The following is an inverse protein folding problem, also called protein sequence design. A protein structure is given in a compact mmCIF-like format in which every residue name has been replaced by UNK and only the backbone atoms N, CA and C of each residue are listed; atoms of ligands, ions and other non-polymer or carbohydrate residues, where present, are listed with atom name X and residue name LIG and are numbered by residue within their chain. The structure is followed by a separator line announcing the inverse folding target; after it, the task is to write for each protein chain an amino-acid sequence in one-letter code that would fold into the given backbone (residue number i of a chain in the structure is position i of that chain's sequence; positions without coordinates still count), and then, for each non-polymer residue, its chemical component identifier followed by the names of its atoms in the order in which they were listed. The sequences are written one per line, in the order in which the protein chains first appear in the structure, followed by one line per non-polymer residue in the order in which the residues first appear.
data_IF_193720084200
#
_entry.id   IF_193720084200
#
_cell.length_a   1.000
_cell.length_b   1.000
_cell.length_c   1.000
_cell.angle_alpha   90.00
_cell.angle_beta   90.00
_cell.angle_gamma   90.00
#
_symmetry.space_group_name_H-M   'P 1'
#
loop_
_entity.id
_entity.type
_entity.pdbx_description
1 polymer ?
#
# COMPACT_ATOMS: atom_id res chain seq x y z
N UNK A 1 -31.12 12.71 11.05
CA UNK A 1 -30.02 12.17 9.59
C UNK A 1 -28.86 13.45 9.78
N UNK A 2 -28.07 13.25 10.69
CA UNK A 2 -26.86 13.56 10.58
C UNK A 2 -25.59 13.04 10.06
N UNK A 3 -25.45 11.75 10.39
CA UNK A 3 -24.58 11.25 9.70
C UNK A 3 -23.97 11.17 8.19
N UNK A 4 -25.31 11.43 7.43
CA UNK A 4 -25.15 11.11 6.24
C UNK A 4 -24.82 12.68 5.71
N UNK A 5 -24.86 13.63 6.68
CA UNK A 5 -24.34 15.31 5.98
C UNK A 5 -22.95 15.20 6.00
N UNK A 6 -21.99 14.34 7.01
CA UNK A 6 -20.66 14.05 6.88
C UNK A 6 -19.70 13.01 5.81
N UNK A 7 -21.27 12.60 5.38
CA UNK A 7 -20.34 10.88 4.43
C UNK A 7 -20.16 11.68 2.91
N UNK A 8 -19.01 11.09 2.90
CA UNK A 8 -18.53 11.67 1.44
C UNK A 8 -18.78 10.91 0.61
N UNK A 9 -19.08 9.63 0.24
CA UNK A 9 -19.17 8.98 -0.57
C UNK A 9 -19.75 7.21 0.05
N UNK A 10 -20.77 6.74 -0.45
CA UNK A 10 -21.13 5.64 -0.06
C UNK A 10 -20.81 4.43 -1.05
N UNK A 11 -20.40 3.02 -1.39
CA UNK A 11 -20.11 2.10 -1.83
C UNK A 11 -20.64 0.53 -1.23
N UNK A 12 -21.37 -0.11 -2.54
CA UNK A 12 -21.56 -1.21 -2.01
C UNK A 12 -20.87 -2.54 -3.20
N UNK A 13 -20.28 -3.11 -2.07
CA UNK A 13 -19.50 -4.32 -2.63
C UNK A 13 -20.70 -5.49 -2.81
N UNK A 14 -20.48 -5.74 -4.00
CA UNK A 14 -21.87 -6.70 -4.45
C UNK A 14 -20.66 -8.53 -4.26
N UNK A 15 -19.28 -8.17 -4.38
CA UNK A 15 -18.66 -9.56 -3.65
C UNK A 15 -18.57 -9.98 -2.24
N UNK A 16 -18.90 -9.34 -1.37
CA UNK A 16 -18.75 -9.13 0.52
C UNK A 16 -20.44 -8.71 0.92
N UNK A 17 -21.06 -8.88 -0.09
CA UNK A 17 -22.80 -8.03 0.09
C UNK A 17 -22.25 -6.68 1.36
N UNK A 18 -21.88 -6.23 1.26
CA UNK A 18 -21.08 -5.03 2.40
C UNK A 18 -21.40 -3.42 2.01
N UNK A 19 -21.72 -2.93 2.69
CA UNK A 19 -21.86 -1.66 2.35
C UNK A 19 -21.01 -0.43 3.20
N UNK A 20 -19.58 0.25 2.15
CA UNK A 20 -18.97 1.08 2.68
C UNK A 20 -19.21 2.54 2.47
N UNK A 21 -18.93 2.90 3.87
CA UNK A 21 -19.21 4.20 4.26
C UNK A 21 -17.92 5.11 4.33
N UNK A 22 -17.28 5.86 2.91
CA UNK A 22 -16.38 6.52 3.44
C UNK A 22 -16.15 8.15 3.90
N UNK A 23 -15.67 8.99 5.10
CA UNK A 23 -15.54 10.34 5.59
C UNK A 23 -14.55 10.66 5.48
N UNK A 24 -14.79 12.28 4.91
CA UNK A 24 -13.73 12.79 4.74
C UNK A 24 -12.55 12.47 5.98
N UNK A 25 -12.73 12.52 6.91
CA UNK A 25 -11.74 12.10 7.96
C UNK A 25 -11.31 11.01 8.48
N UNK A 26 -10.84 10.49 9.96
CA UNK A 26 -10.94 9.51 10.78
C UNK A 26 -11.63 9.84 11.87
N UNK A 27 -11.36 10.77 11.97
CA UNK A 27 -12.10 11.12 13.23
C UNK A 27 -13.41 11.60 13.25
N UNK A 28 -14.13 12.05 11.89
CA UNK A 28 -15.29 11.96 11.81
C UNK A 28 -16.11 10.47 11.23
N UNK A 29 -14.98 9.76 10.61
CA UNK A 29 -15.94 8.34 11.27
C UNK A 29 -15.63 7.77 12.20
N UNK A 30 -14.47 7.76 13.00
CA UNK A 30 -14.99 7.40 14.70
C UNK A 30 -16.26 7.63 15.32
N UNK A 31 -16.93 8.76 15.39
CA UNK A 31 -17.99 9.58 15.57
C UNK A 31 -19.34 8.30 14.99
N UNK A 32 -19.02 7.74 13.86
CA UNK A 32 -20.74 6.91 13.71
C UNK A 32 -20.08 5.30 13.95
N UNK A 33 -18.99 5.48 14.96
CA UNK A 33 -18.73 3.52 14.76
C UNK A 33 -19.52 3.09 15.73
N UNK A 34 -19.79 1.94 15.63
CA UNK A 34 -20.81 1.57 16.70
C UNK A 34 -21.86 1.88 16.59
N UNK A 35 -22.20 2.93 15.62
CA UNK A 35 -23.99 3.41 16.00
C UNK A 35 -24.98 2.27 14.90
N UNK A 36 -26.02 1.92 15.60
CA UNK A 36 -26.93 1.37 14.56
C UNK A 36 -27.82 2.34 14.01
N UNK A 37 -28.15 1.95 12.72
CA UNK A 37 -28.97 2.10 11.47
C UNK A 37 -30.39 1.13 10.94
N UNK A 38 -31.42 1.55 11.65
CA UNK A 38 -32.08 1.09 10.50
C UNK A 38 -32.46 0.90 9.24
N UNK A 39 -32.10 -0.41 8.59
CA UNK A 39 -31.75 -0.51 7.22
C UNK A 39 -32.99 -1.80 6.98
N UNK A 40 -33.93 -1.82 6.19
CA UNK A 40 -34.89 -2.79 5.54
C UNK A 40 -35.61 -3.77 6.88
N UNK A 41 -36.28 -3.12 7.59
CA UNK A 41 -36.28 -3.58 8.56
C UNK A 41 -35.35 -4.37 9.62
N UNK A 42 -34.43 -4.55 9.74
CA UNK A 42 -33.12 -4.82 10.31
C UNK A 42 -32.48 -3.48 11.04
N UNK A 43 -31.92 -3.81 12.27
CA UNK A 43 -30.92 -2.95 13.05
C UNK A 43 -29.66 -2.90 12.22
N UNK A 44 -28.91 -2.56 11.52
CA UNK A 44 -27.13 -2.93 11.45
C UNK A 44 -26.47 -1.79 11.79
N UNK A 45 -25.19 -2.36 12.61
CA UNK A 45 -24.44 -1.72 13.27
C UNK A 45 -23.39 -1.30 12.22
N UNK A 46 -22.89 -0.26 12.32
CA UNK A 46 -21.81 0.24 11.63
C UNK A 46 -20.63 -0.29 12.53
N UNK A 47 -19.28 -0.95 11.52
CA UNK A 47 -18.45 -1.41 11.68
C UNK A 47 -17.48 -0.32 11.77
N UNK A 48 -16.23 -0.02 12.58
CA UNK A 48 -15.51 0.48 11.39
C UNK A 48 -14.22 -0.61 10.78
N UNK A 49 -14.41 -0.50 9.61
CA UNK A 49 -13.62 -1.51 8.58
C UNK A 49 -11.67 -1.41 9.11
N UNK A 50 -11.53 -0.15 9.64
CA UNK A 50 -10.51 -0.38 10.40
C UNK A 50 -10.42 -0.42 11.83
N UNK A 51 -10.10 -1.12 12.76
CA UNK A 51 -9.88 -1.19 14.22
C UNK A 51 -9.44 -0.14 14.66
N UNK A 52 -9.82 0.73 15.42
CA UNK A 52 -9.60 1.65 16.47
C UNK A 52 -8.45 0.85 16.98
N UNK A 53 -7.17 1.12 17.25
CA UNK A 53 -6.14 0.18 18.28
C UNK A 53 -6.67 1.12 19.90
N UNK A 54 -7.22 0.67 20.46
CA UNK A 54 -8.22 1.46 22.01
C UNK A 54 -6.36 1.07 22.68
N UNK A 55 -5.98 2.32 23.04
CA UNK A 55 -5.32 3.07 24.25
C UNK A 55 -6.13 1.78 25.39
N UNK A 56 -5.20 1.14 26.12
CA UNK A 56 -5.02 0.46 27.40
C UNK A 56 -5.52 -0.97 27.73
N UNK A 57 -4.44 -1.54 27.62
CA UNK A 57 -4.05 -2.71 27.84
C UNK A 57 -4.08 -3.67 26.59
N UNK A 58 -2.90 -4.15 26.34
CA UNK A 58 -2.58 -4.72 25.54
C UNK A 58 -3.06 -6.32 25.99
N UNK A 59 -4.04 -7.34 25.42
CA UNK A 59 -3.46 -8.71 26.07
C UNK A 59 -2.25 -8.74 24.79
N UNK A 60 -1.84 -9.91 25.04
CA UNK A 60 -0.78 -10.57 24.51
C UNK A 60 -1.81 -12.01 23.61
N UNK A 61 -2.24 -10.76 22.50
CA UNK A 61 -3.53 -11.60 21.74
C UNK A 61 -2.96 -11.75 20.36
N UNK A 62 -2.18 -12.76 20.54
CA UNK A 62 -1.26 -13.94 18.91
C UNK A 62 -1.80 -12.92 17.70
N UNK A 63 -0.97 -11.65 17.61
CA UNK A 63 -1.12 -11.21 16.40
C UNK A 63 -0.30 -12.27 14.82
N UNK A 64 -2.22 -12.34 14.67
CA UNK A 64 -2.54 -13.40 13.17
C UNK A 64 -0.80 -13.06 11.91
N UNK A 65 -0.81 -11.82 11.96
CA UNK A 65 0.66 -11.38 11.24
C UNK A 65 1.90 -12.26 11.49
N UNK A 66 1.81 -11.54 12.88
CA UNK A 66 3.44 -12.87 13.33
C UNK A 66 3.33 -14.64 13.09
N UNK A 67 2.10 -15.06 12.38
CA UNK A 67 2.23 -16.29 11.99
C UNK A 67 2.17 -16.97 10.63
N UNK A 68 2.20 -15.70 10.00
CA UNK A 68 2.35 -15.63 8.47
C UNK A 68 3.41 -15.61 8.13
N UNK A 69 4.19 -16.66 7.31
CA UNK A 69 5.02 -16.96 6.79
C UNK A 69 5.19 -16.34 5.98
N UNK A 70 6.06 -15.34 5.07
CA UNK A 70 6.17 -15.27 3.70
C UNK A 70 6.23 -16.29 2.85
N UNK A 71 5.93 -16.01 1.01
CA UNK A 71 6.73 -17.34 0.43
C UNK A 71 7.45 -17.55 0.65
N UNK A 72 8.95 -16.42 1.31
CA UNK A 72 10.16 -17.37 1.74
C UNK A 72 10.29 -17.60 3.24
N UNK A 73 9.44 -18.04 3.58
CA UNK A 73 9.24 -19.12 4.93
C UNK A 73 9.56 -17.75 6.39
N UNK A 74 9.78 -16.57 6.07
CA UNK A 74 10.17 -15.61 7.46
C UNK A 74 8.80 -14.91 7.76
N UNK A 75 8.72 -14.62 9.21
CA UNK A 75 7.50 -14.34 9.67
C UNK A 75 7.10 -12.75 9.24
N UNK A 76 6.33 -12.28 8.83
CA UNK A 76 5.76 -10.98 8.14
C UNK A 76 5.34 -9.88 9.08
N UNK A 77 5.85 -10.33 10.69
CA UNK A 77 5.77 -9.54 11.87
C UNK A 77 7.01 -8.60 12.23
N UNK A 78 8.11 -9.50 11.36
CA UNK A 78 8.80 -8.67 10.97
C UNK A 78 9.07 -7.65 9.60
N UNK A 79 8.13 -6.42 9.76
CA UNK A 79 8.53 -5.62 8.81
C UNK A 79 9.72 -5.24 8.95
N UNK A 80 10.83 -6.20 8.25
CA UNK A 80 12.19 -5.90 7.96
C UNK A 80 12.04 -4.22 7.45
N UNK A 81 12.70 -3.38 7.56
CA UNK A 81 12.83 -1.89 7.54
C UNK A 81 12.90 -1.78 5.73
N UNK A 82 12.31 -2.21 4.87
CA UNK A 82 12.59 -2.72 3.74
C UNK A 82 12.66 -1.58 2.81
N UNK A 83 13.88 -0.84 1.99
CA UNK A 83 13.96 -0.07 1.15
C UNK A 83 12.90 0.26 0.09
N UNK A 84 11.97 1.03 -0.10
CA UNK A 84 11.18 1.08 -0.99
C UNK A 84 11.88 2.52 -2.18
N UNK A 85 11.66 2.23 -3.27
CA UNK A 85 11.70 3.31 -4.24
C UNK A 85 10.27 3.44 -5.22
N UNK A 86 9.61 4.28 -5.33
CA UNK A 86 8.64 4.50 -6.40
C UNK A 86 8.68 4.65 -7.39
N UNK A 87 8.70 4.60 -8.86
CA UNK A 87 8.83 4.40 -10.47
C UNK A 87 7.63 5.28 -10.96
N UNK A 88 8.03 6.41 -11.44
CA UNK A 88 7.03 7.16 -11.96
C UNK A 88 6.53 7.23 -13.35
N UNK A 89 6.11 7.51 -14.34
CA UNK A 89 6.22 7.87 -15.57
C UNK A 89 6.71 7.13 -16.22
N UNK A 90 6.23 5.03 -15.75
CA UNK A 90 6.35 4.63 -16.69
C UNK A 90 5.44 4.65 -17.99
N UNK A 91 5.81 4.28 -19.23
CA UNK A 91 5.08 4.19 -20.30
C UNK A 91 3.69 2.69 -20.19
N UNK A 92 2.76 2.80 -20.41
CA UNK A 92 2.03 1.67 -20.52
C UNK A 92 2.81 0.17 -21.77
N UNK A 93 3.28 1.03 -22.36
CA UNK A 93 3.87 -0.17 -23.78
C UNK A 93 5.52 -0.40 -23.12
N UNK A 94 5.64 0.05 -21.98
CA UNK A 94 7.16 -0.18 -21.59
C UNK A 94 7.33 -1.50 -21.47
N UNK A 95 8.56 -2.31 -21.82
CA UNK A 95 8.89 -3.69 -21.63
C UNK A 95 9.41 -3.06 -19.86
N UNK A 96 8.31 -3.32 -18.78
CA UNK A 96 9.02 -3.50 -17.28
C UNK A 96 9.76 -4.49 -17.22
N UNK A 97 9.75 -5.59 -17.48
CA UNK A 97 10.65 -6.68 -17.15
C UNK A 97 11.99 -6.80 -17.31
N UNK A 98 11.93 -6.00 -18.66
CA UNK A 98 13.36 -5.95 -19.05
C UNK A 98 14.53 -4.17 -18.53
N UNK A 99 12.87 -3.93 -18.31
CA UNK A 99 13.66 -2.39 -17.08
C UNK A 99 14.10 -3.10 -15.54
N UNK A 100 13.49 -3.66 -15.09
CA UNK A 100 13.78 -4.35 -13.67
C UNK A 100 15.13 -5.26 -14.03
N UNK A 101 15.04 -5.93 -15.25
CA UNK A 101 16.18 -6.76 -15.00
C UNK A 101 17.68 -5.91 -15.02
N UNK A 102 17.60 -4.67 -16.29
CA UNK A 102 18.57 -3.58 -15.93
C UNK A 102 18.88 -3.01 -14.63
N UNK A 103 17.97 -2.68 -14.05
CA UNK A 103 17.54 -2.26 -12.66
C UNK A 103 18.56 -2.95 -11.49
N UNK A 104 18.04 -4.50 -11.61
CA UNK A 104 18.60 -5.71 -10.81
C UNK A 104 20.45 -5.67 -10.77
N UNK A 105 20.32 -5.34 -12.32
CA UNK A 105 21.88 -5.55 -12.44
C UNK A 105 22.73 -3.82 -12.43
N UNK A 106 22.11 -3.16 -12.38
CA UNK A 106 22.76 -2.08 -12.11
C UNK A 106 22.83 -1.48 -10.77
N UNK A 107 21.90 -2.07 -9.40
CA UNK A 107 21.92 -1.99 -8.33
C UNK A 107 22.77 -3.53 -7.71
N UNK A 108 22.94 -4.92 -8.11
CA UNK A 108 23.29 -5.68 -7.40
C UNK A 108 22.51 -6.11 -6.52
N UNK A 109 21.48 -5.97 -6.20
CA UNK A 109 20.46 -6.34 -5.45
C UNK A 109 19.52 -7.22 -6.05
N UNK A 110 18.79 -7.78 -4.79
CA UNK A 110 17.37 -8.52 -5.27
C UNK A 110 15.92 -7.69 -4.19
N UNK A 111 15.17 -7.49 -5.33
CA UNK A 111 13.96 -6.89 -4.84
C UNK A 111 12.60 -7.34 -5.56
N UNK A 112 11.34 -6.94 -5.15
CA UNK A 112 10.05 -7.21 -5.51
C UNK A 112 9.97 -6.00 -6.58
N UNK A 113 8.81 -6.21 -7.10
CA UNK A 113 8.23 -4.66 -7.86
C UNK A 113 7.04 -5.11 -8.01
N UNK A 114 6.20 -4.19 -7.51
CA UNK A 114 4.55 -4.42 -8.19
C UNK A 114 3.80 -3.17 -8.61
N UNK A 115 2.92 -3.40 -9.54
CA UNK A 115 2.11 -1.95 -10.14
C UNK A 115 1.20 -1.61 -8.61
N UNK A 116 1.25 -0.48 -8.87
CA UNK A 116 0.48 0.90 -8.20
C UNK A 116 -0.85 1.22 -8.58
N UNK A 117 -1.10 1.08 -9.62
CA UNK A 117 -2.09 1.84 -10.53
C UNK A 117 -2.71 0.72 -11.17
N UNK A 118 -2.53 -0.23 -11.35
CA UNK A 118 -3.23 -1.69 -11.96
C UNK A 118 -2.71 -2.71 -12.43
N UNK A 119 -3.71 -3.39 -11.38
CA UNK A 119 -4.26 -4.87 -11.01
C UNK A 119 -4.46 -5.94 -11.92
N UNK A 120 -3.87 -7.13 -11.87
CA UNK A 120 -4.05 -8.55 -12.22
C UNK A 120 -3.68 -7.90 -14.03
N UNK A 121 -4.45 -9.07 -14.74
CA UNK A 121 -3.89 -8.84 -16.48
C UNK A 121 -3.34 -7.64 -17.12
N UNK A 122 -3.94 -6.68 -16.01
CA UNK A 122 -3.55 -5.19 -16.33
C UNK A 122 -2.42 -4.35 -16.17
N UNK A 123 -1.74 -5.08 -15.51
CA UNK A 123 -0.79 -4.59 -14.68
C UNK A 123 0.36 -4.14 -15.61
N UNK A 124 0.74 -4.86 -16.83
CA UNK A 124 1.61 -4.03 -17.19
C UNK A 124 1.54 -2.49 -18.08
N UNK A 125 0.53 -1.76 -18.04
CA UNK A 125 -0.10 -0.95 -18.12
C UNK A 125 0.17 0.65 -16.98
N UNK A 126 0.38 -0.24 -16.08
CA UNK A 126 0.89 0.40 -14.50
C UNK A 126 1.46 1.83 -15.12
N UNK A 127 1.22 2.68 -14.86
CA UNK A 127 2.73 3.75 -15.12
C UNK A 127 3.37 3.92 -13.54
N UNK A 128 2.78 3.66 -12.68
CA UNK A 128 3.18 4.00 -10.57
C UNK A 128 3.57 2.16 -10.29
N UNK A 129 5.22 2.14 -10.40
CA UNK A 129 5.31 0.87 -9.75
C UNK A 129 6.33 1.16 -8.70
N UNK A 130 6.34 0.14 -7.28
CA UNK A 130 6.45 -0.20 -6.34
C UNK A 130 7.57 -0.50 -6.35
N UNK A 131 9.15 -0.50 -5.96
CA UNK A 131 10.13 -1.32 -5.91
C UNK A 131 10.55 -1.78 -4.54
N UNK A 132 10.77 -2.82 -4.10
CA UNK A 132 10.37 -3.02 -2.52
C UNK A 132 11.83 -4.11 -2.22
N UNK A 133 13.29 -3.53 -2.25
CA UNK A 133 14.33 -4.25 -1.71
C UNK A 133 14.38 -4.95 -0.74
N UNK A 134 14.90 -6.17 -0.75
CA UNK A 134 15.39 -6.91 0.50
C UNK A 134 15.86 -6.40 1.66
N UNK A 135 17.00 -5.26 1.42
CA UNK A 135 17.31 -4.29 2.04
C UNK A 135 17.41 -3.37 2.98
N UNK A 136 17.42 -2.96 3.97
CA UNK A 136 17.10 -1.44 4.56
C UNK A 136 17.33 -0.29 4.51
N UNK A 137 18.08 -0.07 3.64
CA UNK A 137 19.12 1.20 2.99
C UNK A 137 19.11 1.43 1.53
N UNK A 138 19.31 2.47 1.20
CA UNK A 138 19.01 2.71 -0.62
C UNK A 138 20.64 1.83 -1.27
N UNK A 139 20.20 1.59 -2.14
CA UNK A 139 21.09 0.70 -2.97
C UNK A 139 22.45 2.03 -3.37
N UNK A 140 23.88 1.61 -3.08
CA UNK A 140 24.66 2.94 -3.57
C UNK A 140 24.47 3.62 -4.68
N UNK A 141 24.09 2.70 -5.78
CA UNK A 141 23.89 3.12 -7.08
C UNK A 141 22.75 3.82 -7.56
N UNK A 142 21.91 4.00 -6.29
CA UNK A 142 20.80 4.71 -6.84
C UNK A 142 20.59 6.12 -5.70
N UNK A 143 21.79 6.60 -4.78
CA UNK A 143 22.07 7.85 -3.88
C UNK A 143 21.68 8.65 -4.70
N UNK A 144 21.46 9.61 -4.35
CA UNK A 144 20.34 10.87 -5.09
C UNK A 144 20.28 10.80 -6.76
N UNK A 145 19.97 9.81 -6.90
CA UNK A 145 19.36 9.42 -8.17
C UNK A 145 17.70 9.43 -8.16
N UNK A 146 17.63 10.75 -8.28
CA UNK A 146 15.70 11.10 -8.91
C UNK A 146 14.81 10.78 -10.21
N UNK A 147 16.00 10.53 -11.26
CA UNK A 147 15.50 10.32 -12.32
C UNK A 147 16.40 9.20 -13.36
N UNK A 148 15.86 7.71 -14.31
CA UNK A 148 16.10 7.50 -14.95
C UNK A 148 15.76 8.06 -16.55
N UNK A 149 16.71 8.12 -16.93
CA UNK A 149 16.23 8.14 -18.96
C UNK A 149 16.64 6.59 -19.39
N UNK A 150 15.26 6.30 -19.64
CA UNK A 150 14.69 4.29 -20.26
C UNK A 150 14.39 4.87 -21.73
N UNK A 151 15.59 4.93 -22.73
CA UNK A 151 15.14 4.84 -24.11
C UNK A 151 14.19 6.12 -24.36
N UNK A 152 14.67 7.33 -23.68
CA UNK A 152 14.40 8.56 -24.32
C UNK A 152 13.25 9.18 -23.21
N UNK A 153 12.82 8.15 -22.58
CA UNK A 153 11.92 8.58 -21.61
C UNK A 153 12.27 8.58 -20.48
N UNK A 154 12.17 10.01 -19.08
CA UNK A 154 12.32 10.23 -17.66
C UNK A 154 11.41 9.07 -17.13
N UNK A 155 12.19 8.33 -16.60
CA UNK A 155 11.50 7.93 -15.25
C UNK A 155 11.85 8.38 -13.75
N UNK A 156 10.76 8.93 -12.90
CA UNK A 156 11.29 9.48 -12.38
C UNK A 156 11.24 8.81 -10.78
N UNK A 157 12.28 8.68 -10.54
CA UNK A 157 12.45 7.59 -9.17
C UNK A 157 12.06 8.58 -7.80
N UNK A 158 10.99 7.83 -6.90
CA UNK A 158 10.82 8.61 -6.13
C UNK A 158 11.29 7.90 -4.39
N UNK A 159 11.81 8.13 -3.68
CA UNK A 159 12.49 7.46 -2.73
C UNK A 159 11.25 7.50 -1.55
N UNK A 160 10.68 5.97 -1.30
CA UNK A 160 9.66 6.15 -0.55
C UNK A 160 9.93 5.66 0.67
N UNK A 161 10.78 5.16 1.08
CA UNK A 161 11.37 5.15 2.59
C UNK A 161 12.69 6.04 3.02
N UNK A 162 12.53 7.13 4.00
CA UNK A 162 13.66 7.65 3.99
C UNK A 162 13.84 7.76 5.21
N UNK A 163 14.72 6.40 5.13
CA UNK A 163 16.35 6.23 5.77
C UNK A 163 17.04 6.77 5.10
N UNK A 164 17.31 8.05 4.96
CA UNK A 164 18.37 8.31 3.98
C UNK A 164 19.44 8.23 4.92
N UNK A 165 20.80 7.40 4.50
CA UNK A 165 21.98 7.39 5.11
C UNK A 165 22.18 8.75 5.99
N UNK A 166 22.62 8.94 7.47
CA UNK A 166 22.98 10.21 7.70
C UNK A 166 24.55 9.71 7.00
N UNK A 167 25.56 11.53 6.51
CA UNK A 167 26.51 11.53 5.84
C UNK A 167 27.55 10.95 6.92
#
# INVERSE_FOLDING_TARGET
MAMLKDLKAAEYNDSTHSLHLYFFDRSTAAKWNKMTIPFRRQLVQLISAHPTETTGERPKANNVWNRQLGVDGLQNAESRSKYKIQLLNTARSMNMALFLEYLKQTTGKRFYAYPLDAYGPRSHQSQMWEVLFEEEFCPKALIDINRIIWRGRTIILHHASKHRMAP
#
